data_IF_276815659261
#
_entry.id   IF_276815659261
#
_cell.length_a   1.000
_cell.length_b   1.000
_cell.length_c   1.000
_cell.angle_alpha   90.00
_cell.angle_beta   90.00
_cell.angle_gamma   90.00
#
_symmetry.space_group_name_H-M   'P 1'
#
loop_
_entity.id
_entity.type
_entity.pdbx_description
1 polymer ?
#
# COMPACT_ATOMS: atom_id res chain seq x y z
N UNK A 1 -18.68 -17.39 6.10
CA UNK A 1 -18.38 -16.53 6.53
C UNK A 1 -18.20 -15.36 7.41
N UNK A 2 -19.02 -15.15 9.08
CA UNK A 2 -19.23 -14.28 9.11
C UNK A 2 -18.39 -13.23 9.31
N UNK A 3 -18.88 -12.03 9.28
CA UNK A 3 -17.82 -10.66 8.93
C UNK A 3 -17.16 -10.24 10.82
N UNK A 4 -16.18 -10.58 10.87
CA UNK A 4 -15.43 -10.36 12.16
C UNK A 4 -15.56 -8.57 12.60
N UNK A 5 -16.23 -7.99 11.48
CA UNK A 5 -15.93 -6.60 11.34
C UNK A 5 -16.14 -5.72 12.71
N UNK A 6 -17.27 -6.67 14.06
CA UNK A 6 -17.51 -6.26 15.09
C UNK A 6 -16.13 -6.54 16.08
N UNK A 7 -15.30 -7.32 15.99
CA UNK A 7 -14.37 -7.33 16.71
C UNK A 7 -13.38 -6.42 16.54
N UNK A 8 -12.31 -5.50 17.59
CA UNK A 8 -11.47 -4.54 17.71
C UNK A 8 -10.69 -5.08 16.32
N UNK A 9 -9.85 -3.70 16.28
CA UNK A 9 -8.46 -4.05 15.21
C UNK A 9 -7.59 -4.84 16.25
N UNK A 10 -6.64 -3.98 17.13
CA UNK A 10 -6.11 -4.89 18.35
C UNK A 10 -6.60 -6.41 18.36
N UNK A 11 -7.56 -6.92 18.80
CA UNK A 11 -7.61 -8.23 19.00
C UNK A 11 -7.98 -9.28 17.53
N UNK A 12 -8.23 -8.35 16.34
CA UNK A 12 -7.98 -8.85 15.19
C UNK A 12 -6.48 -8.92 14.76
N UNK A 13 -5.64 -8.46 14.95
CA UNK A 13 -4.22 -8.63 14.97
C UNK A 13 -3.39 -9.38 15.28
N UNK A 14 -3.94 -9.30 17.27
CA UNK A 14 -3.17 -10.56 18.01
C UNK A 14 -3.67 -11.87 17.36
N UNK A 15 -4.52 -12.11 16.64
CA UNK A 15 -4.90 -13.57 16.23
C UNK A 15 -4.61 -13.71 14.93
N UNK A 16 -4.53 -12.90 13.82
CA UNK A 16 -4.32 -13.20 12.37
C UNK A 16 -3.02 -13.94 12.29
N UNK A 17 -2.91 -14.39 11.33
CA UNK A 17 -2.06 -15.42 11.00
C UNK A 17 -0.88 -14.89 10.06
N UNK A 18 -1.41 -14.11 9.31
CA UNK A 18 -0.38 -13.14 7.84
C UNK A 18 0.19 -12.02 8.59
N UNK A 19 1.85 -11.94 8.70
CA UNK A 19 1.74 -10.09 9.55
C UNK A 19 1.52 -9.43 9.19
N UNK A 20 1.23 -8.99 7.71
CA UNK A 20 1.10 -8.08 6.54
C UNK A 20 -0.31 -7.57 7.23
N UNK A 21 -1.38 -8.51 7.71
CA UNK A 21 -2.65 -8.12 8.35
C UNK A 21 -2.46 -8.01 9.35
N UNK A 22 -1.87 -8.36 10.25
CA UNK A 22 -1.03 -8.08 12.06
C UNK A 22 -1.23 -6.64 11.91
N UNK A 23 -0.01 -6.10 11.46
CA UNK A 23 0.56 -4.46 11.11
C UNK A 23 -0.90 -3.69 10.75
N UNK A 24 -1.70 -3.68 9.43
CA UNK A 24 -2.44 -3.40 8.86
C UNK A 24 -3.55 -2.98 10.16
N UNK A 25 -4.24 -3.97 10.94
CA UNK A 25 -4.61 -3.51 12.10
C UNK A 25 -3.84 -3.21 13.43
N UNK A 26 -2.76 -2.87 13.57
CA UNK A 26 -1.90 -2.37 14.51
C UNK A 26 -1.95 -0.85 14.06
N UNK A 27 -1.68 -0.70 13.06
CA UNK A 27 -2.09 0.79 12.51
C UNK A 27 -3.19 1.26 12.57
N UNK A 28 -4.34 0.60 12.22
CA UNK A 28 -5.71 0.89 11.86
C UNK A 28 -5.51 2.05 13.58
N UNK A 29 -5.66 0.60 14.06
CA UNK A 29 -6.09 0.73 15.98
C UNK A 29 -5.21 2.09 16.72
N UNK A 30 -4.01 2.13 16.21
CA UNK A 30 -2.88 3.47 16.34
C UNK A 30 -3.30 4.88 15.89
N UNK A 31 -3.77 4.75 14.69
CA UNK A 31 -4.38 6.09 14.08
C UNK A 31 -6.09 6.19 14.18
N UNK A 32 -6.44 5.21 14.55
CA UNK A 32 -8.08 5.57 15.08
C UNK A 32 -8.87 5.71 13.19
N UNK A 33 -7.98 5.19 12.15
CA UNK A 33 -8.57 4.78 11.24
C UNK A 33 -8.58 3.86 10.62
N UNK A 34 -9.41 3.66 9.67
CA UNK A 34 -9.85 2.54 8.56
C UNK A 34 -9.83 3.07 7.30
N UNK A 35 -9.68 3.86 6.58
CA UNK A 35 -9.37 4.92 5.47
C UNK A 35 -8.05 3.77 4.84
N UNK A 36 -8.60 4.16 3.69
CA UNK A 36 -7.47 3.79 2.38
C UNK A 36 -8.11 4.68 1.59
N UNK A 37 -6.57 5.22 1.22
CA UNK A 37 -6.66 6.56 -0.28
C UNK A 37 -6.18 5.76 -1.19
N UNK A 38 -7.66 6.19 -2.51
CA UNK A 38 -6.39 5.57 -3.86
C UNK A 38 -6.14 7.28 -4.29
N UNK A 39 -4.91 6.80 -5.04
CA UNK A 39 -3.77 7.75 -5.24
C UNK A 39 -3.63 8.12 -7.03
N UNK A 40 -4.71 8.01 -7.47
CA UNK A 40 -5.18 7.90 -8.74
C UNK A 40 -4.36 9.29 -9.64
N UNK A 41 -3.70 9.84 -9.20
CA UNK A 41 -2.80 11.20 -9.81
C UNK A 41 -1.75 10.52 -10.85
N UNK A 42 -1.60 11.55 -11.59
CA UNK A 42 -0.18 11.33 -13.01
C UNK A 42 1.15 11.72 -12.62
N UNK A 43 1.40 12.33 -11.43
CA UNK A 43 2.98 12.93 -11.53
C UNK A 43 3.31 12.44 -10.28
N UNK A 44 4.58 12.31 -10.21
CA UNK A 44 5.36 11.96 -8.88
C UNK A 44 4.98 13.39 -8.19
N UNK A 45 4.77 14.65 -7.92
CA UNK A 45 4.77 15.51 -7.40
C UNK A 45 3.50 15.33 -6.38
N UNK A 46 2.63 15.15 -7.76
CA UNK A 46 1.27 14.98 -6.78
C UNK A 46 1.37 14.33 -5.98
N UNK A 47 1.96 12.73 -6.15
CA UNK A 47 1.39 11.42 -5.26
C UNK A 47 2.32 11.26 -3.96
N UNK A 48 3.60 12.22 -4.13
CA UNK A 48 4.14 12.21 -3.01
C UNK A 48 3.74 13.63 -2.54
N UNK A 49 3.07 14.37 -3.03
CA UNK A 49 2.49 15.53 -1.66
C UNK A 49 1.28 15.22 -0.97
N UNK A 50 0.19 14.52 -2.13
CA UNK A 50 -0.59 13.68 -1.83
C UNK A 50 -0.84 12.47 -0.02
N UNK A 51 0.48 11.68 -0.23
CA UNK A 51 1.20 11.21 0.53
C UNK A 51 1.64 11.83 2.15
N UNK A 52 2.73 12.89 1.72
CA UNK A 52 2.46 13.03 2.84
C UNK A 52 2.01 13.80 3.48
N UNK A 53 0.77 14.60 2.91
CA UNK A 53 -0.02 15.59 3.75
C UNK A 53 -1.51 14.37 4.43
N UNK A 54 -1.92 13.23 3.58
CA UNK A 54 -2.83 12.44 4.07
C UNK A 54 -1.98 11.35 4.99
N UNK A 55 -0.92 11.14 4.91
CA UNK A 55 0.09 9.82 5.61
C UNK A 55 -0.74 10.09 6.99
N UNK A 56 -0.21 10.75 7.74
CA UNK A 56 -0.86 10.81 9.33
C UNK A 56 -2.27 10.03 9.56
N UNK A 57 -3.15 10.27 8.56
CA UNK A 57 -4.42 9.95 8.31
C UNK A 57 -4.97 8.23 7.77
N UNK A 58 -4.18 7.99 6.90
CA UNK A 58 -4.51 6.93 6.24
C UNK A 58 -3.97 5.68 7.15
N UNK A 59 -4.67 4.33 6.65
CA UNK A 59 -3.97 3.24 6.80
C UNK A 59 -3.12 2.31 5.84
N UNK A 60 -3.48 2.85 4.54
CA UNK A 60 -3.18 2.18 3.26
C UNK A 60 -3.04 3.24 2.43
N UNK A 61 -1.78 3.65 1.27
CA UNK A 61 -2.12 4.47 0.11
C UNK A 61 -1.57 3.56 -0.97
N UNK A 62 -3.09 3.01 -2.15
CA UNK A 62 -3.26 2.91 -3.17
C UNK A 62 -2.95 3.36 -4.32
N UNK A 63 -1.95 2.45 -5.45
CA UNK A 63 -1.60 3.35 -6.49
C UNK A 63 -2.21 2.74 -7.30
N UNK A 64 -1.61 3.58 -9.05
CA UNK A 64 -1.93 2.62 -9.88
C UNK A 64 -0.54 3.44 -10.59
N UNK A 65 1.00 2.76 -10.68
CA UNK A 65 2.14 3.34 -10.86
C UNK A 65 1.94 3.31 -12.00
N UNK A 66 1.50 2.56 -13.08
CA UNK A 66 1.95 2.77 -14.53
C UNK A 66 0.84 3.31 -15.22
N UNK A 67 0.21 4.50 -14.06
CA UNK A 67 -0.14 5.83 -15.03
C UNK A 67 0.71 6.95 -14.71
N UNK A 68 1.46 6.83 -14.00
CA UNK A 68 2.93 7.92 -13.52
C UNK A 68 3.33 8.24 -15.21
N UNK A 69 3.63 9.46 -15.76
CA UNK A 69 4.13 9.93 -16.58
C UNK A 69 5.67 9.88 -16.48
N UNK A 70 6.29 10.26 -15.16
CA UNK A 70 7.56 10.32 -14.61
C UNK A 70 7.85 9.94 -13.90
N UNK A 71 7.22 8.56 -14.04
CA UNK A 71 7.95 7.16 -13.13
C UNK A 71 9.27 7.02 -12.64
N UNK A 72 9.98 7.34 -11.61
CA UNK A 72 11.51 7.04 -11.37
C UNK A 72 11.69 6.21 -10.31
N UNK A 73 13.26 5.37 -10.29
CA UNK A 73 13.52 4.50 -8.94
C UNK A 73 13.32 5.58 -7.62
N UNK A 74 13.13 6.84 -7.45
CA UNK A 74 13.38 7.87 -6.74
C UNK A 74 12.18 7.87 -6.14
N UNK A 75 11.00 8.12 -6.85
CA UNK A 75 9.59 8.30 -6.53
C UNK A 75 8.91 7.02 -5.73
N UNK A 76 9.80 5.93 -6.00
CA UNK A 76 9.18 4.40 -5.08
C UNK A 76 10.20 5.13 -4.34
N UNK A 77 11.47 4.81 -3.83
CA UNK A 77 11.73 5.55 -2.72
C UNK A 77 11.30 6.56 -1.85
N UNK A 78 11.17 7.41 -2.23
CA UNK A 78 10.45 8.32 -1.70
C UNK A 78 9.42 8.24 -1.12
N UNK A 79 8.44 7.21 -1.79
CA UNK A 79 6.96 6.92 -1.34
C UNK A 79 7.57 5.78 -0.26
N UNK A 80 8.48 5.10 -0.11
CA UNK A 80 8.50 3.84 0.78
C UNK A 80 8.89 4.91 2.13
N UNK A 81 9.90 6.25 2.07
CA UNK A 81 10.59 6.95 2.70
C UNK A 81 9.25 7.77 3.26
N UNK A 82 8.03 8.15 2.94
CA UNK A 82 6.62 8.79 3.60
C UNK A 82 5.56 7.58 4.08
N UNK A 83 5.75 6.33 3.39
CA UNK A 83 4.75 5.24 4.13
C UNK A 83 5.57 5.04 5.71
N UNK A 84 7.07 5.03 5.73
CA UNK A 84 7.97 4.45 7.04
C UNK A 84 7.07 6.05 7.74
N UNK A 85 7.58 6.87 7.49
CA UNK A 85 7.32 8.09 8.01
C UNK A 85 5.48 7.71 8.90
N UNK A 86 5.01 7.90 8.06
CA UNK A 86 3.38 8.43 8.18
C UNK A 86 3.26 7.22 8.88
N UNK A 87 3.79 6.26 8.98
CA UNK A 87 3.48 4.95 9.02
C UNK A 87 1.83 3.99 8.47
N UNK A 88 1.52 4.01 7.25
CA UNK A 88 0.92 3.28 6.46
C UNK A 88 1.36 2.47 5.50
N UNK A 89 0.51 1.68 5.03
CA UNK A 89 0.92 0.48 3.44
C UNK A 89 1.00 1.52 2.49
N UNK A 90 1.80 0.56 1.45
CA UNK A 90 1.61 0.48 -0.53
C UNK A 90 0.95 -0.79 -0.64
N UNK A 91 -0.27 -0.64 -1.53
CA UNK A 91 -0.62 -0.94 -2.02
C UNK A 91 -1.01 -0.84 -3.51
N UNK A 92 -0.25 -1.65 -4.36
CA UNK A 92 -0.18 -1.38 -5.97
C UNK A 92 -1.54 -2.21 -6.32
N UNK A 93 -2.35 -1.17 -7.09
CA UNK A 93 -3.91 -2.04 -7.72
C UNK A 93 -3.34 -2.52 -9.01
N UNK A 94 -2.40 -3.48 -9.01
CA UNK A 94 -1.86 -3.52 -10.42
C UNK A 94 -3.15 -4.61 -11.08
N UNK A 95 -3.62 -5.06 -10.56
CA UNK A 95 -5.13 -6.19 -10.70
C UNK A 95 -4.29 -7.45 -11.63
N UNK A 96 -3.26 -8.10 -11.22
CA UNK A 96 -2.40 -9.14 -11.98
C UNK A 96 -3.71 -10.20 -12.42
N UNK A 97 -3.75 -10.16 -14.02
CA UNK A 97 -4.62 -10.89 -14.78
C UNK A 97 -4.37 -11.69 -15.58
N UNK A 98 -3.43 -12.58 -15.72
CA UNK A 98 -2.58 -13.83 -16.30
C UNK A 98 -2.20 -15.23 -15.71
N UNK A 99 -1.41 -15.97 -16.20
CA UNK A 99 -0.55 -17.61 -16.08
C UNK A 99 0.26 -17.27 -14.98
N UNK A 100 0.48 -18.27 -13.94
CA UNK A 100 1.21 -17.81 -12.61
C UNK A 100 2.77 -17.68 -13.36
N UNK A 101 3.28 -17.98 -14.09
CA UNK A 101 4.46 -17.49 -14.74
C UNK A 101 4.65 -16.88 -15.31
N UNK A 102 3.95 -15.93 -15.75
CA UNK A 102 3.94 -14.50 -16.31
C UNK A 102 3.50 -13.68 -15.28
N UNK A 103 2.78 -13.46 -14.27
CA UNK A 103 2.56 -13.10 -13.39
C UNK A 103 3.84 -12.66 -12.09
N UNK A 104 4.56 -13.85 -12.31
CA UNK A 104 5.90 -13.83 -11.38
C UNK A 104 6.61 -12.56 -11.89
N UNK A 105 6.84 -12.89 -12.89
CA UNK A 105 7.69 -11.91 -14.36
C UNK A 105 7.24 -10.46 -13.86
N UNK A 106 6.31 -10.29 -14.06
CA UNK A 106 5.61 -8.83 -13.80
C UNK A 106 5.21 -8.48 -12.79
N UNK A 107 5.54 -9.13 -11.69
CA UNK A 107 5.37 -8.95 -9.93
C UNK A 107 6.68 -8.56 -9.76
N UNK A 108 8.17 -9.56 -10.21
CA UNK A 108 9.21 -9.22 -9.49
C UNK A 108 10.17 -8.23 -10.49
N UNK A 109 9.82 -8.22 -11.67
CA UNK A 109 10.56 -7.90 -12.64
C UNK A 109 10.00 -6.64 -13.26
N UNK A 110 10.57 -6.31 -14.80
CA UNK A 110 9.90 -5.49 -15.78
C UNK A 110 10.25 -4.36 -14.98
N UNK A 111 10.04 -3.00 -15.57
CA UNK A 111 10.50 -1.52 -14.97
C UNK A 111 9.62 -1.01 -13.71
N UNK A 112 8.44 -1.34 -13.18
CA UNK A 112 7.86 -1.63 -12.03
C UNK A 112 8.55 -2.41 -10.88
N UNK A 113 8.73 -3.70 -11.24
CA UNK A 113 9.44 -4.11 -9.88
C UNK A 113 8.70 -4.32 -8.82
N UNK A 114 7.16 -4.48 -8.64
CA UNK A 114 6.31 -4.38 -7.66
C UNK A 114 6.54 -5.02 -6.31
N UNK A 115 7.17 -5.88 -6.20
CA UNK A 115 7.33 -7.13 -5.06
C UNK A 115 8.32 -6.09 -4.29
N UNK A 116 9.07 -5.36 -4.69
CA UNK A 116 9.99 -4.80 -3.96
C UNK A 116 9.86 -3.52 -3.20
N UNK A 117 8.43 -2.98 -3.17
CA UNK A 117 8.44 -1.93 -2.64
C UNK A 117 6.81 -1.61 -2.06
N UNK A 118 5.94 -2.62 -2.82
CA UNK A 118 4.53 -2.85 -2.35
C UNK A 118 4.68 -3.85 -1.53
N UNK A 119 3.29 -3.21 -0.23
CA UNK A 119 3.35 -4.09 0.94
C UNK A 119 1.84 -5.09 0.43
N UNK A 120 1.01 -4.29 -0.51
CA UNK A 120 -0.11 -5.21 -0.98
C UNK A 120 -0.44 -5.14 -2.60
#
# INVERSE_FOLDING_TARGET
MSSKSHIPYSVRASRHSNPLAKQLFQIAEEKKSNVVVSADVTTTKELLDLADRLGPYITVLKTHIDILTDLTPSTLTSLQALAKKHRFLLFEDRKFVDIGSTVQKQYHGGSLRISEWAHI
#
